data_IF_613351717531
#
_entry.id   IF_613351717531
#
_cell.length_a   1.000
_cell.length_b   1.000
_cell.length_c   1.000
_cell.angle_alpha   90.00
_cell.angle_beta   90.00
_cell.angle_gamma   90.00
#
_symmetry.space_group_name_H-M   'P 1'
#
loop_
_entity.id
_entity.type
_entity.pdbx_description
1 polymer ?
#
# COMPACT_ATOMS: atom_id res chain seq x y z
N UNK A 1 17.71 2.20 18.78
CA UNK A 1 17.19 2.85 17.61
C UNK A 1 16.87 2.29 16.33
N UNK A 2 15.77 1.71 16.23
CA UNK A 2 15.32 1.03 14.87
C UNK A 2 14.57 2.43 14.26
N UNK A 3 14.55 2.32 13.16
CA UNK A 3 14.27 3.88 12.55
C UNK A 3 12.78 3.31 11.74
N UNK A 4 11.97 4.03 12.46
CA UNK A 4 10.53 3.72 11.82
C UNK A 4 10.10 3.47 10.44
N UNK A 5 9.71 2.71 10.16
CA UNK A 5 9.26 2.90 8.21
C UNK A 5 9.26 3.65 7.81
N UNK A 6 9.47 4.27 6.46
CA UNK A 6 9.41 5.47 5.44
C UNK A 6 8.21 5.96 5.62
N UNK A 7 7.48 6.91 6.05
CA UNK A 7 6.29 7.26 5.91
C UNK A 7 6.33 7.09 4.35
N UNK A 8 5.41 6.58 3.45
CA UNK A 8 4.61 6.27 2.54
C UNK A 8 3.74 6.92 1.74
N UNK A 9 3.94 8.31 0.89
CA UNK A 9 2.61 8.67 0.68
C UNK A 9 2.07 9.04 -0.98
N UNK A 10 1.15 8.86 -1.26
CA UNK A 10 0.81 9.13 -2.91
C UNK A 10 -0.39 10.21 -2.64
N UNK A 11 -0.65 10.65 -3.64
CA UNK A 11 -2.18 11.67 -4.49
C UNK A 11 -2.96 11.07 -5.22
N UNK A 12 -3.74 10.58 -5.25
CA UNK A 12 -5.36 10.34 -5.72
C UNK A 12 -5.67 11.88 -6.26
N UNK A 13 -6.70 11.90 -7.34
CA UNK A 13 -7.65 12.84 -7.96
C UNK A 13 -8.05 13.82 -7.27
N UNK A 14 -8.05 15.22 -7.55
CA UNK A 14 -7.82 16.66 -6.63
C UNK A 14 -7.41 16.41 -5.53
N UNK A 15 -6.02 16.29 -5.94
CA UNK A 15 -5.07 16.50 -4.78
C UNK A 15 -5.15 15.28 -3.29
N UNK A 16 -6.46 14.45 -3.36
CA UNK A 16 -6.27 13.65 -2.15
C UNK A 16 -4.91 12.90 -1.47
N UNK A 17 -4.65 12.81 -0.68
CA UNK A 17 -3.54 12.82 0.03
C UNK A 17 -3.74 10.58 1.02
N UNK A 18 -2.87 9.65 0.16
CA UNK A 18 -3.07 8.28 1.16
C UNK A 18 -1.77 8.38 1.84
N UNK A 19 -1.35 7.80 2.78
CA UNK A 19 -0.47 8.35 3.79
C UNK A 19 -0.15 6.66 4.61
N UNK A 20 0.60 6.06 4.82
CA UNK A 20 1.32 5.05 5.46
C UNK A 20 2.28 6.53 6.71
N UNK A 21 1.68 6.23 7.71
CA UNK A 21 1.86 7.10 8.84
C UNK A 21 2.86 5.68 9.93
N UNK A 22 3.40 6.17 11.08
CA UNK A 22 3.77 5.65 12.50
C UNK A 22 3.02 3.97 12.50
N UNK A 23 4.03 2.46 12.79
CA UNK A 23 3.25 1.60 13.01
C UNK A 23 2.61 0.61 11.74
N UNK A 24 2.59 1.40 10.58
CA UNK A 24 2.33 1.06 9.28
C UNK A 24 0.91 1.58 9.29
N UNK A 25 0.61 2.39 9.80
CA UNK A 25 -1.21 2.79 9.80
C UNK A 25 -1.25 3.63 8.80
N UNK A 26 -2.48 3.49 8.34
CA UNK A 26 -3.29 3.61 6.57
C UNK A 26 -4.14 5.22 7.46
N UNK A 27 -3.91 6.36 6.71
CA UNK A 27 -4.44 7.51 6.38
C UNK A 27 -4.94 8.34 5.25
N UNK A 28 -6.14 8.72 5.90
CA UNK A 28 -6.75 9.38 4.45
C UNK A 28 -7.04 11.03 4.88
N UNK A 29 -7.41 11.74 3.77
CA UNK A 29 -7.88 13.25 4.14
C UNK A 29 -9.50 13.21 3.98
N UNK A 30 -10.71 12.93 4.74
CA UNK A 30 -11.68 13.00 4.63
C UNK A 30 -12.56 14.22 5.52
N UNK A 31 -13.43 15.16 4.66
CA UNK A 31 -13.98 16.42 4.80
C UNK A 31 -12.83 17.31 5.70
N UNK A 32 -11.60 17.13 5.32
CA UNK A 32 -10.03 17.99 5.67
C UNK A 32 -10.14 17.39 6.94
N UNK A 33 -10.12 16.26 7.70
CA UNK A 33 -9.48 15.94 8.47
C UNK A 33 -8.72 14.10 8.21
N UNK A 34 -7.48 14.28 9.37
CA UNK A 34 -7.28 12.96 8.83
C UNK A 34 -7.78 11.73 9.64
N UNK A 35 -8.17 11.11 8.65
CA UNK A 35 -8.84 9.63 9.64
C UNK A 35 -8.12 8.74 9.26
N UNK A 36 -7.85 7.81 10.04
CA UNK A 36 -7.09 6.69 10.21
C UNK A 36 -8.48 4.90 9.74
N UNK A 37 -7.43 4.67 8.69
CA UNK A 37 -8.34 3.95 7.87
C UNK A 37 -8.31 2.30 8.38
N UNK A 38 -8.90 0.75 8.71
CA UNK A 38 -8.61 -0.44 8.85
C UNK A 38 -7.46 -0.67 8.44
N UNK A 39 -6.38 -1.66 8.46
CA UNK A 39 -5.25 -2.31 8.44
C UNK A 39 -4.04 -1.62 8.15
N UNK A 40 -2.97 -2.35 8.04
CA UNK A 40 -1.66 -1.79 7.91
C UNK A 40 -0.90 -2.03 6.18
N UNK A 41 0.11 -0.79 6.08
CA UNK A 41 0.06 -1.21 4.95
C UNK A 41 2.21 -0.71 5.14
N UNK A 42 2.44 -1.49 4.28
CA UNK A 42 4.21 -1.08 3.95
C UNK A 42 4.49 -0.72 2.40
N UNK A 43 3.73 -0.47 1.68
CA UNK A 43 3.98 0.62 -0.02
C UNK A 43 2.43 0.82 0.04
N UNK A 44 1.96 2.01 -0.64
CA UNK A 44 0.70 2.50 -0.84
C UNK A 44 1.00 3.08 -2.19
N UNK A 45 0.05 2.98 -3.25
CA UNK A 45 0.02 3.74 -4.63
C UNK A 45 -1.88 3.68 -5.08
N UNK A 46 -1.47 4.86 -5.38
CA UNK A 46 -3.03 5.58 -6.14
C UNK A 46 -3.09 5.70 -7.33
N UNK A 47 -4.02 5.27 -7.97
CA UNK A 47 -4.40 5.47 -9.48
C UNK A 47 -5.16 6.62 -10.20
N UNK A 48 -4.78 7.60 -11.32
CA UNK A 48 -5.64 8.83 -11.49
C UNK A 48 -7.00 8.58 -11.76
N UNK A 49 -7.89 7.23 -11.49
CA UNK A 49 -9.35 7.06 -11.49
C UNK A 49 -9.34 6.85 -9.87
N UNK A 50 -8.77 6.61 -9.17
CA UNK A 50 -8.77 6.98 -7.88
C UNK A 50 -8.97 5.45 -7.17
N UNK A 51 -8.50 4.64 -7.86
CA UNK A 51 -8.21 2.88 -7.38
C UNK A 51 -6.64 3.35 -5.84
N UNK A 52 -7.24 2.73 -5.04
CA UNK A 52 -6.29 2.97 -4.07
C UNK A 52 -5.47 0.89 -3.54
N UNK A 53 -4.26 0.86 -3.54
CA UNK A 53 -3.77 -0.16 -3.30
C UNK A 53 -2.73 -0.54 -2.75
N UNK A 54 -2.46 -1.39 -1.40
CA UNK A 54 -1.89 -1.37 -0.70
C UNK A 54 -1.05 -2.21 -0.85
N UNK A 55 0.65 -2.63 -0.18
CA UNK A 55 1.42 -3.42 0.23
C UNK A 55 1.36 -3.94 1.71
N UNK A 56 1.28 -5.35 1.94
CA UNK A 56 0.95 -5.52 3.58
C UNK A 56 2.65 -4.87 4.37
N UNK A 57 2.87 -4.53 5.40
CA UNK A 57 4.16 -4.26 6.44
C UNK A 57 4.92 -5.22 6.27
N UNK A 58 5.98 -5.06 5.83
CA UNK A 58 7.19 -6.44 6.20
C UNK A 58 7.35 -7.09 7.42
N UNK A 59 7.35 -8.29 7.35
CA UNK A 59 7.27 -9.30 8.55
C UNK A 59 8.11 -10.30 8.06
N UNK A 60 9.14 -10.47 8.80
CA UNK A 60 10.60 -11.10 9.30
C UNK A 60 10.41 -12.50 9.66
N UNK A 61 10.42 -13.72 9.05
CA UNK A 61 10.79 -15.26 9.99
C UNK A 61 11.96 -15.14 10.93
N UNK A 62 11.65 -16.33 11.61
CA UNK A 62 12.93 -16.45 12.29
C UNK A 62 14.02 -16.73 11.95
N UNK A 63 14.09 -16.88 10.81
CA UNK A 63 15.50 -17.29 9.92
C UNK A 63 16.26 -15.35 9.45
N UNK A 64 15.35 -15.02 9.49
CA UNK A 64 15.63 -13.33 9.36
C UNK A 64 15.21 -12.89 7.90
N UNK A 65 14.65 -14.03 6.91
CA UNK A 65 13.81 -14.02 5.83
C UNK A 65 12.94 -13.17 5.86
N UNK A 66 12.67 -12.61 5.02
CA UNK A 66 11.13 -11.57 4.78
C UNK A 66 9.76 -12.51 4.15
N UNK A 67 9.27 -12.49 4.69
CA UNK A 67 7.72 -13.14 4.51
C UNK A 67 7.16 -12.58 3.18
N UNK A 68 6.44 -13.20 2.29
CA UNK A 68 5.84 -12.51 1.07
C UNK A 68 4.65 -11.67 1.91
N UNK A 69 4.37 -10.32 0.80
CA UNK A 69 3.72 -9.47 1.57
C UNK A 69 2.26 -9.07 0.54
N UNK A 70 1.26 -9.46 1.51
CA UNK A 70 0.20 -9.29 0.28
C UNK A 70 -0.71 -7.91 -0.38
N UNK A 71 -1.03 -7.96 -1.44
CA UNK A 71 -1.55 -7.17 -2.10
C UNK A 71 -2.84 -6.94 -1.86
N UNK A 72 -3.36 -5.36 -1.31
CA UNK A 72 -4.84 -5.01 -1.34
C UNK A 72 -5.16 -4.15 -1.68
N UNK A 73 -6.67 -3.87 -2.03
CA UNK A 73 -7.12 -2.95 -2.83
C UNK A 73 -7.98 -2.26 -1.82
N UNK A 74 -8.37 -0.70 -2.02
CA UNK A 74 -9.18 -0.45 -0.93
C UNK A 74 -10.77 -0.10 -1.91
N UNK A 75 -11.87 -0.58 -1.30
CA UNK A 75 -13.25 -0.90 -1.83
C UNK A 75 -14.31 0.17 -1.49
N UNK A 76 -13.54 1.20 -0.57
CA UNK A 76 -14.68 1.98 -0.19
C UNK A 76 -15.35 1.52 1.56
N UNK A 77 -14.53 0.70 2.12
CA UNK A 77 -15.15 0.14 3.52
C UNK A 77 -13.64 -0.31 4.49
N UNK A 78 -13.30 -1.26 3.51
CA UNK A 78 -11.87 -2.56 4.18
C UNK A 78 -11.03 -3.01 2.71
N UNK A 79 -9.68 -3.06 3.07
CA UNK A 79 -8.83 -3.90 2.12
C UNK A 79 -9.04 -5.19 1.74
N UNK A 80 -9.37 -4.99 0.51
CA UNK A 80 -9.66 -6.52 0.09
C UNK A 80 -8.33 -7.28 -0.37
N UNK A 81 -8.31 -8.51 0.15
CA UNK A 81 -7.08 -9.23 -0.22
C UNK A 81 -6.85 -9.55 -2.50
N UNK A 82 -6.11 -8.91 -2.81
CA UNK A 82 -5.87 -9.82 -4.20
C UNK A 82 -4.62 -10.77 -4.15
N UNK A 83 -4.68 -11.72 -5.10
CA UNK A 83 -3.89 -12.76 -5.01
C UNK A 83 -2.55 -12.38 -5.42
N UNK A 84 -1.64 -12.84 -4.58
CA UNK A 84 -0.18 -12.59 -4.95
C UNK A 84 0.81 -11.83 -4.04
N UNK A 85 1.96 -11.83 -4.19
CA UNK A 85 2.85 -11.12 -3.53
C UNK A 85 3.70 -9.91 -3.78
N UNK A 86 4.17 -9.22 -3.20
CA UNK A 86 4.62 -7.95 -3.72
C UNK A 86 5.53 -7.17 -2.54
N UNK A 87 6.57 -6.37 -3.14
CA UNK A 87 7.25 -5.50 -1.92
C UNK A 87 7.07 -4.00 -1.98
N UNK A 88 6.66 -3.38 -3.46
CA UNK A 88 6.64 -2.18 -3.08
C UNK A 88 5.40 -2.29 -4.57
N UNK A 89 4.84 -0.91 -5.40
CA UNK A 89 3.27 -0.79 -5.60
C UNK A 89 3.14 0.82 -5.73
N UNK A 90 2.94 0.96 -7.42
CA UNK A 90 2.79 1.61 -8.48
C UNK A 90 1.57 1.42 -8.78
N UNK A 91 0.42 2.59 -9.67
CA UNK A 91 -1.08 2.68 -9.83
C UNK A 91 -1.10 3.49 -10.74
N UNK A 92 -1.26 2.63 -11.97
CA UNK A 92 -1.62 3.32 -13.42
C UNK A 92 -2.44 4.19 -13.49
N UNK A 93 -2.99 5.16 -14.29
CA UNK A 93 -4.21 6.10 -14.46
C UNK A 93 -5.40 5.14 -15.15
N UNK A 94 -5.10 3.94 -15.14
CA UNK A 94 -6.44 2.73 -15.29
C UNK A 94 -6.62 2.22 -14.35
N UNK A 95 -6.05 2.86 -13.39
CA UNK A 95 -6.15 1.80 -11.95
C UNK A 95 -5.60 0.72 -11.47
N UNK A 96 -4.56 -0.17 -12.40
CA UNK A 96 -4.10 -1.36 -12.14
C UNK A 96 -2.72 -1.10 -11.97
N UNK A 97 -2.77 -1.80 -10.75
CA UNK A 97 -0.96 -1.90 -10.21
C UNK A 97 0.02 -2.80 -11.24
N UNK A 98 0.92 -1.71 -10.58
CA UNK A 98 2.50 -2.62 -11.08
C UNK A 98 3.01 -3.13 -9.88
N UNK A 99 3.37 -3.96 -9.96
CA UNK A 99 4.09 -4.46 -8.47
C UNK A 99 5.54 -5.26 -8.78
N UNK A 100 6.71 -4.60 -7.56
CA UNK A 100 8.00 -5.72 -7.63
C UNK A 100 7.85 -6.92 -6.70
N UNK A 101 8.18 -8.14 -6.70
CA UNK A 101 8.79 -8.72 -5.78
C UNK A 101 10.12 -9.08 -4.99
N UNK A 102 10.21 -9.73 -3.70
CA UNK A 102 11.30 -9.95 -3.27
C UNK A 102 12.21 -10.59 -4.21
N UNK A 103 12.09 -11.10 -5.35
CA UNK A 103 12.90 -11.32 -6.37
C UNK A 103 13.12 -10.74 -7.45
N UNK A 104 13.00 -9.04 -7.50
CA UNK A 104 12.92 -7.75 -8.49
C UNK A 104 11.98 -8.44 -9.88
N UNK A 105 11.19 -9.38 -10.02
CA UNK A 105 10.35 -9.65 -10.73
C UNK A 105 8.68 -8.60 -10.78
N UNK A 106 8.88 -8.31 -12.11
CA UNK A 106 7.59 -6.76 -12.35
C UNK A 106 6.39 -7.57 -13.10
N UNK A 107 5.31 -7.33 -12.36
CA UNK A 107 4.28 -7.90 -12.32
C UNK A 107 2.81 -6.55 -13.20
N UNK A 108 2.07 -7.13 -13.49
CA UNK A 108 1.10 -6.34 -14.18
C UNK A 108 -0.47 -7.29 -14.23
N UNK A 109 -1.42 -6.32 -13.66
CA UNK A 109 -2.94 -6.90 -13.43
C UNK A 109 -3.37 -8.16 -12.70
N UNK A 110 -4.44 -8.11 -12.44
CA UNK A 110 -5.07 -9.07 -11.61
C UNK A 110 -6.64 -8.61 -12.08
#
# INVERSE_FOLDING_TARGET
TAGGPPSRIDVGPNGQPWVLGFSDRIYTLIDGFWQQLPGEGGDIGVGADGSVWVVAPAEFGWDGLENPRGIFRWNGFDWERVYGDAIDISVGPDGMPWVTNMFAELYRGF
#
